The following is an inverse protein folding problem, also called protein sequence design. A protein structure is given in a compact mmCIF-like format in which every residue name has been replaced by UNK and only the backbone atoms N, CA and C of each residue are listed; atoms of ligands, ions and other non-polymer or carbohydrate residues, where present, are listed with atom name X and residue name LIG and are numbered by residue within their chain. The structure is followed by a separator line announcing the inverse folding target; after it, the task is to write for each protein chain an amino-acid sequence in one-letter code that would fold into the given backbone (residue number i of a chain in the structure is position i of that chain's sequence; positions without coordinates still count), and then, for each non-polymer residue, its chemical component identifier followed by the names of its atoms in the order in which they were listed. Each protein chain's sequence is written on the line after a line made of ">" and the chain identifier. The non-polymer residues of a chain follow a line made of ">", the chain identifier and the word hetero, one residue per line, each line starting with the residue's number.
data_IF_530250151723
#
_entry.id   IF_530250151723
#
_cell.length_a   1.000
_cell.length_b   1.000
_cell.length_c   1.000
_cell.angle_alpha   90.00
_cell.angle_beta   90.00
_cell.angle_gamma   90.00
#
_symmetry.space_group_name_H-M   'P 1'
#
loop_
_entity.id
_entity.type
_entity.pdbx_description
1 polymer ?
#
# COMPACT_ATOMS: atom_id res chain seq x y z
N UNK A 1 -0.45 -8.25 -17.74
CA UNK A 1 -1.53 -7.62 -16.87
C UNK A 1 -1.19 -6.60 -16.12
N UNK A 2 -1.83 -5.41 -15.86
CA UNK A 2 -1.40 -4.10 -14.98
C UNK A 2 -2.64 -4.29 -14.08
N UNK A 3 -2.25 -5.34 -13.53
CA UNK A 3 -3.21 -5.44 -11.76
C UNK A 3 -4.46 -6.66 -11.79
N UNK A 4 -4.91 -6.71 -10.92
CA UNK A 4 -5.98 -7.87 -10.54
C UNK A 4 -7.18 -6.89 -10.01
N UNK A 5 -7.93 -6.82 -10.22
CA UNK A 5 -9.80 -6.30 -9.17
C UNK A 5 -10.34 -7.25 -8.46
N UNK A 6 -11.17 -6.99 -7.50
CA UNK A 6 -11.57 -7.35 -7.33
C UNK A 6 -13.32 -7.51 -8.49
N UNK A 7 -13.86 -8.73 -8.04
CA UNK A 7 -15.65 -8.80 -8.84
C UNK A 7 -16.33 -7.68 -9.39
N UNK A 8 -16.33 -6.46 -8.74
CA UNK A 8 -16.86 -5.21 -8.92
C UNK A 8 -16.10 -3.99 -9.28
N UNK A 9 -14.84 -4.49 -9.31
CA UNK A 9 -13.91 -3.60 -9.31
C UNK A 9 -13.90 -2.13 -8.99
N UNK A 10 -14.08 -2.42 -7.52
CA UNK A 10 -13.98 -1.23 -6.52
C UNK A 10 -12.87 -1.33 -5.75
N UNK A 11 -12.24 -2.49 -5.67
CA UNK A 11 -11.00 -2.55 -4.29
C UNK A 11 -10.27 -3.94 -5.47
N UNK A 12 -8.52 -2.83 -5.27
CA UNK A 12 -7.90 -4.33 -6.20
C UNK A 12 -6.53 -2.97 -6.61
N UNK A 13 -5.41 -3.27 -6.89
CA UNK A 13 -4.60 -2.97 -7.78
C UNK A 13 -4.17 -2.42 -8.84
N UNK A 14 -5.45 -2.92 -9.87
CA UNK A 14 -5.41 -2.11 -11.34
C UNK A 14 -5.37 -0.84 -11.23
N UNK A 15 -5.27 -0.56 -12.63
CA UNK A 15 -5.53 1.07 -13.22
C UNK A 15 -6.61 1.94 -12.87
N UNK A 16 -8.05 0.88 -13.05
CA UNK A 16 -9.32 1.22 -12.69
C UNK A 16 -9.74 1.05 -11.67
N UNK A 17 -9.21 -0.09 -10.29
CA UNK A 17 -9.70 0.02 -9.21
C UNK A 17 -9.65 1.51 -8.44
N UNK A 18 -10.57 1.59 -7.81
CA UNK A 18 -11.46 2.74 -6.59
C UNK A 18 -10.35 3.00 -5.23
N UNK A 19 -10.29 1.53 -5.09
CA UNK A 19 -9.78 1.80 -3.50
C UNK A 19 -8.24 0.64 -3.77
N UNK A 20 -7.34 1.26 -3.72
CA UNK A 20 -6.15 0.20 -2.85
C UNK A 20 -6.11 -0.72 -2.31
N UNK A 21 -6.40 -1.90 -3.29
CA UNK A 21 -6.28 -3.22 -1.95
C UNK A 21 -5.03 -4.24 -2.29
N UNK A 22 -4.12 -5.05 -2.11
CA UNK A 22 -3.81 -6.30 -2.27
C UNK A 22 -4.47 -7.08 -2.16
N UNK A 23 -4.97 -8.13 -3.23
CA UNK A 23 -5.90 -9.13 -3.17
C UNK A 23 -5.20 -10.50 -2.83
N UNK A 24 -3.69 -10.38 -2.39
CA UNK A 24 -2.90 -11.58 -2.33
C UNK A 24 -3.21 -12.18 -1.29
N UNK A 25 -3.58 -13.82 -0.90
CA UNK A 25 -3.89 -14.72 0.23
C UNK A 25 -3.13 -14.20 1.31
N UNK A 26 -1.91 -14.35 1.68
CA UNK A 26 -1.18 -14.57 2.55
C UNK A 26 -1.07 -13.44 2.99
N UNK A 27 -1.27 -11.92 2.81
CA UNK A 27 -1.97 -10.33 2.93
C UNK A 27 -3.26 -11.31 4.03
N UNK A 28 -4.14 -11.78 3.45
CA UNK A 28 -5.28 -11.87 3.60
C UNK A 28 -4.90 -12.95 5.44
N UNK A 29 -4.21 -13.51 4.96
CA UNK A 29 -4.35 -14.76 6.42
C UNK A 29 -3.43 -13.70 7.18
N UNK A 30 -2.55 -13.05 7.07
CA UNK A 30 -1.98 -12.29 8.18
C UNK A 30 -2.48 -11.46 8.64
N UNK A 31 -3.17 -10.41 8.12
CA UNK A 31 -4.16 -9.52 8.65
C UNK A 31 -5.50 -9.88 9.50
N UNK A 32 -5.95 -11.27 9.65
CA UNK A 32 -6.78 -12.04 10.41
C UNK A 32 -6.56 -12.35 11.26
N UNK A 33 -4.79 -13.76 11.15
CA UNK A 33 -4.75 -13.67 12.37
C UNK A 33 -4.02 -12.83 13.30
N UNK A 34 -3.61 -11.74 13.10
CA UNK A 34 -3.05 -10.66 13.93
C UNK A 34 -4.20 -10.08 14.45
N UNK A 35 -5.16 -10.14 14.08
CA UNK A 35 -6.41 -9.11 14.20
C UNK A 35 -7.04 -10.49 15.51
N UNK A 36 -7.11 -10.97 14.89
CA UNK A 36 -7.90 -12.49 15.71
C UNK A 36 -6.49 -12.55 17.10
N UNK A 37 -5.21 -13.04 17.29
CA UNK A 37 -4.50 -13.08 18.52
C UNK A 37 -4.74 -11.71 19.11
N UNK A 38 -4.39 -10.33 18.72
CA UNK A 38 -4.75 -9.08 19.71
C UNK A 38 -6.23 -9.29 20.33
N UNK A 39 -7.34 -9.99 19.49
CA UNK A 39 -8.68 -9.59 20.02
C UNK A 39 -8.96 -10.43 20.76
N UNK A 40 -8.56 -12.16 21.38
CA UNK A 40 -8.15 -13.00 21.78
C UNK A 40 -7.09 -12.77 23.30
N UNK A 41 -6.20 -11.64 23.08
CA UNK A 41 -5.52 -11.20 23.91
C UNK A 41 -5.96 -10.38 24.71
N UNK A 42 -6.92 -9.13 24.13
CA UNK A 42 -7.37 -8.32 25.01
C UNK A 42 -8.72 -8.62 25.95
N UNK A 43 -9.27 -10.00 25.37
CA UNK A 43 -10.24 -10.92 25.80
C UNK A 43 -9.69 -11.34 26.77
N UNK A 44 -8.99 -12.41 27.05
CA UNK A 44 -8.39 -12.80 28.34
C UNK A 44 -7.51 -12.45 29.25
N UNK A 45 -7.23 -11.33 28.81
CA UNK A 45 -6.68 -9.92 29.39
C UNK A 45 -7.86 -9.40 30.36
N UNK A 46 -8.64 -8.93 29.68
CA UNK A 46 -9.64 -8.05 30.72
C UNK A 46 -10.77 -9.25 31.33
N UNK A 47 -10.89 -10.19 30.85
CA UNK A 47 -11.84 -11.28 31.32
C UNK A 47 -10.94 -12.17 32.75
N UNK A 48 -9.85 -12.29 32.59
CA UNK A 48 -9.25 -13.28 33.91
C UNK A 48 -8.20 -13.08 34.42
N UNK A 49 -7.42 -11.73 33.93
CA UNK A 49 -6.10 -11.07 34.48
C UNK A 49 -6.26 -9.58 35.35
N UNK A 50 -7.15 -8.69 35.13
CA UNK A 50 -7.03 -8.36 35.72
C UNK A 50 -8.18 -8.31 37.00
N UNK A 51 -8.04 -8.51 37.70
CA UNK A 51 -8.27 -9.06 38.97
C UNK A 51 -8.00 -7.85 39.96
N UNK A 52 -8.31 -7.25 40.37
CA UNK A 52 -8.21 -6.46 42.18
C UNK A 52 -7.48 -5.61 42.52
N UNK A 53 -6.25 -5.13 41.19
CA UNK A 53 -5.58 -4.36 41.19
C UNK A 53 -5.78 -2.79 40.88
N UNK A 54 -5.54 -1.77 41.00
CA UNK A 54 -5.90 -0.57 40.34
C UNK A 54 -4.64 0.07 39.49
N UNK A 55 -3.15 -0.39 39.65
CA UNK A 55 -2.17 -0.40 38.91
C UNK A 55 -2.22 -1.17 37.19
N UNK A 56 -2.50 -2.59 37.97
CA UNK A 56 -2.99 -3.13 36.48
C UNK A 56 -4.04 -2.57 35.50
N UNK A 57 -4.98 -2.34 35.99
CA UNK A 57 -6.32 -1.68 35.59
C UNK A 57 -5.79 -0.05 35.02
N UNK A 58 -4.79 0.33 35.44
CA UNK A 58 -4.83 1.71 34.62
C UNK A 58 -3.81 1.53 33.66
N UNK A 59 -2.78 0.41 33.85
CA UNK A 59 -1.88 0.20 32.69
C UNK A 59 -2.64 -0.35 31.65
N UNK A 60 -3.37 -0.98 31.85
CA UNK A 60 -4.10 -1.83 30.81
C UNK A 60 -5.02 -1.28 29.98
N UNK A 61 -5.68 -0.26 30.43
CA UNK A 61 -6.37 0.94 29.57
C UNK A 61 -5.86 1.96 29.21
N UNK A 62 -4.50 2.12 29.86
CA UNK A 62 -3.80 3.47 29.33
C UNK A 62 -2.41 3.07 28.54
N UNK A 63 -2.20 2.25 28.52
CA UNK A 63 -1.19 1.71 27.45
C UNK A 63 -1.16 0.79 27.14
N UNK A 64 -1.86 -0.58 27.09
CA UNK A 64 -1.96 -1.71 26.34
C UNK A 64 -2.67 -1.18 25.20
N UNK A 65 -4.27 -1.07 25.41
CA UNK A 65 -5.36 -0.36 25.03
C UNK A 65 -4.91 0.28 23.83
N UNK A 66 -4.12 1.59 23.61
CA UNK A 66 -3.97 2.49 22.86
C UNK A 66 -3.18 1.71 21.85
N UNK A 67 -2.03 0.94 22.57
CA UNK A 67 -0.81 0.48 21.65
C UNK A 67 -1.66 -0.66 21.05
N UNK A 68 -2.12 -1.45 21.20
CA UNK A 68 -2.94 -2.11 20.69
C UNK A 68 -3.46 -1.70 19.20
N UNK A 69 -4.45 -0.94 19.45
CA UNK A 69 -5.17 0.29 18.71
C UNK A 69 -4.25 0.62 17.82
N UNK A 70 -3.08 1.04 17.36
CA UNK A 70 -2.14 2.04 17.07
C UNK A 70 -1.35 1.10 16.32
N UNK A 71 -0.89 -0.41 16.51
CA UNK A 71 -0.45 -1.69 15.92
C UNK A 71 -1.43 -1.90 14.96
N UNK A 72 -2.55 -2.29 15.34
CA UNK A 72 -3.99 -2.76 14.38
C UNK A 72 -4.24 -1.56 13.14
N UNK A 73 -4.25 -0.68 13.35
CA UNK A 73 -4.44 0.66 12.62
C UNK A 73 -3.39 0.72 11.81
N UNK A 74 -2.05 0.66 12.38
CA UNK A 74 -0.85 0.28 11.44
C UNK A 74 -0.79 -0.18 10.60
N UNK A 75 -0.97 -1.57 10.64
CA UNK A 75 -1.57 -2.97 10.34
C UNK A 75 -2.05 -2.77 8.84
N UNK A 76 -3.71 -2.54 9.54
CA UNK A 76 -4.39 -2.22 8.53
C UNK A 76 -4.49 -0.98 7.25
N UNK A 77 -3.54 -0.06 8.19
CA UNK A 77 -3.11 0.82 6.42
C UNK A 77 -1.62 0.59 5.78
N UNK A 78 -0.60 -0.55 6.48
CA UNK A 78 0.14 -0.97 5.84
C UNK A 78 -0.52 -1.82 4.55
N UNK A 79 -1.45 -2.66 4.83
CA UNK A 79 -2.02 -3.15 4.02
C UNK A 79 -2.68 -2.83 2.69
N UNK A 80 -3.75 -1.82 2.84
CA UNK A 80 -5.01 -0.90 2.41
C UNK A 80 -4.46 0.15 1.79
N UNK A 81 -2.88 1.11 2.02
CA UNK A 81 -2.55 1.88 1.31
C UNK A 81 -2.53 1.80 -0.21
N UNK A 82 -2.48 2.76 -0.61
CA UNK A 82 -1.58 3.12 -2.19
C UNK A 82 0.09 2.90 -1.61
N UNK A 83 0.68 2.33 -2.39
CA UNK A 83 2.54 2.34 -1.78
C UNK A 83 2.99 3.20 -2.81
N UNK A 84 2.31 4.07 -3.83
CA UNK A 84 2.74 4.83 -5.01
C UNK A 84 2.62 4.10 -6.45
N UNK A 85 1.77 3.31 -6.38
CA UNK A 85 1.51 2.77 -7.88
C UNK A 85 1.43 4.48 -9.03
N UNK A 86 2.28 3.57 -9.90
CA UNK A 86 2.24 4.78 -11.09
C UNK A 86 1.33 4.79 -12.07
N UNK A 87 0.45 5.83 -11.62
CA UNK A 87 -0.61 6.39 -12.46
C UNK A 87 -0.43 5.59 -14.09
N UNK A 88 -1.70 5.49 -14.99
CA UNK A 88 -1.66 5.93 -16.45
C UNK A 88 -1.72 6.60 -16.89
N UNK A 89 -0.54 6.89 -18.40
CA UNK A 89 -0.20 7.92 -18.34
C UNK A 89 0.70 9.32 -17.87
N UNK A 90 1.96 8.21 -16.63
CA UNK A 90 2.64 9.13 -16.35
C UNK A 90 3.67 9.40 -17.34
N UNK A 91 3.97 10.55 -16.74
CA UNK A 91 5.11 11.39 -17.84
C UNK A 91 6.32 11.68 -17.00
N UNK A 92 7.63 12.10 -17.45
CA UNK A 92 8.60 12.80 -16.90
C UNK A 92 8.20 14.07 -16.52
N UNK A 93 8.86 14.25 -14.90
CA UNK A 93 8.76 15.56 -14.57
C UNK A 93 9.59 16.74 -15.54
N UNK A 94 10.30 16.52 -16.16
CA UNK A 94 11.12 16.93 -17.13
C UNK A 94 10.08 18.11 -18.23
N UNK A 95 9.33 17.03 -18.69
CA UNK A 95 7.89 17.09 -19.47
C UNK A 95 6.91 17.63 -19.11
N UNK A 96 6.69 18.08 -18.06
CA UNK A 96 5.21 18.25 -16.59
C UNK A 96 5.77 20.10 -16.40
N UNK A 97 7.34 20.37 -16.96
CA UNK A 97 7.76 21.51 -16.06
C UNK A 97 7.75 22.48 -17.61
N UNK A 98 7.98 21.37 -18.38
CA UNK A 98 8.09 22.16 -19.96
C UNK A 98 7.49 22.80 -20.30
N UNK A 99 6.07 22.06 -20.71
CA UNK A 99 4.77 22.22 -20.86
C UNK A 99 4.04 23.48 -19.58
N UNK A 100 4.30 23.41 -18.96
CA UNK A 100 3.62 24.08 -17.75
C UNK A 100 4.65 25.84 -18.02
N UNK A 101 6.00 25.62 -18.45
CA UNK A 101 7.00 27.16 -18.95
C UNK A 101 6.59 27.76 -20.17
N UNK A 102 5.29 26.96 -21.08
CA UNK A 102 5.06 27.53 -22.70
C UNK A 102 6.51 27.48 -23.80
N UNK A 103 7.58 26.75 -22.98
CA UNK A 103 8.59 26.41 -24.21
C UNK A 103 8.21 25.40 -25.67
N UNK A 104 7.52 25.84 -26.29
CA UNK A 104 7.18 24.62 -27.08
C UNK A 104 8.49 24.20 -28.21
N UNK A 105 9.21 23.12 -28.42
CA UNK A 105 10.24 22.80 -28.82
C UNK A 105 10.24 21.23 -28.73
N UNK A 106 10.12 20.52 -29.87
CA UNK A 106 10.69 19.29 -30.46
C UNK A 106 10.72 17.90 -29.30
N UNK A 107 9.23 17.34 -29.24
CA UNK A 107 8.97 16.04 -28.30
C UNK A 107 10.57 15.11 -28.67
N UNK A 108 11.06 15.06 -30.02
CA UNK A 108 11.88 14.07 -30.79
C UNK A 108 13.22 13.61 -30.05
N UNK A 109 13.58 14.67 -28.83
CA UNK A 109 15.16 14.65 -28.59
C UNK A 109 14.97 13.83 -27.25
N UNK A 110 13.88 13.58 -26.46
CA UNK A 110 14.13 12.92 -24.78
C UNK A 110 13.76 11.17 -25.26
N UNK A 111 13.40 10.54 -26.06
CA UNK A 111 12.88 9.37 -25.94
C UNK A 111 14.15 8.43 -25.83
N UNK A 112 15.39 8.70 -26.00
CA UNK A 112 16.79 8.24 -25.71
C UNK A 112 16.92 7.77 -23.89
N UNK A 113 16.29 7.79 -23.26
CA UNK A 113 16.28 7.88 -21.77
C UNK A 113 15.27 7.47 -21.30
N UNK A 114 14.02 8.07 -21.18
CA UNK A 114 13.14 7.43 -20.55
C UNK A 114 12.68 6.05 -20.38
N UNK A 115 12.93 5.26 -19.28
CA UNK A 115 12.60 3.63 -18.73
C UNK A 115 10.86 3.57 -19.05
N UNK A 116 10.78 2.69 -19.47
CA UNK A 116 9.16 2.22 -19.72
C UNK A 116 9.04 0.73 -19.35
N UNK A 117 7.69 0.65 -19.07
CA UNK A 117 7.47 -0.76 -18.26
C UNK A 117 6.48 -1.77 -19.23
N UNK A 118 6.80 -2.51 -19.95
CA UNK A 118 6.32 -3.56 -21.36
C UNK A 118 4.70 -4.31 -19.96
N UNK A 119 4.71 -4.46 -18.67
CA UNK A 119 3.79 -5.30 -18.51
C UNK A 119 3.16 -4.24 -17.83
N UNK A 120 3.47 -2.75 -17.92
CA UNK A 120 2.34 -1.93 -17.44
C UNK A 120 1.57 -0.94 -19.21
N UNK A 121 1.62 -1.96 -20.14
CA UNK A 121 1.35 -0.60 -20.86
C UNK A 121 1.86 -0.22 -21.91
N UNK A 122 3.41 -0.76 -21.65
CA UNK A 122 4.37 0.94 -22.12
C UNK A 122 3.99 1.73 -21.17
N UNK A 123 3.73 1.83 -20.02
CA UNK A 123 3.45 3.08 -19.27
C UNK A 123 5.30 3.70 -18.71
N UNK A 124 4.96 5.13 -18.27
CA UNK A 124 7.03 5.52 -17.90
C UNK A 124 6.82 4.90 -16.98
N UNK A 125 8.30 4.84 -16.55
CA UNK A 125 8.60 3.96 -15.18
C UNK A 125 9.52 4.87 -14.51
N UNK A 126 9.27 5.78 -13.67
CA UNK A 126 9.96 6.60 -12.97
C UNK A 126 11.22 5.99 -12.00
N UNK A 127 12.44 6.97 -12.07
CA UNK A 127 13.51 6.87 -11.71
C UNK A 127 12.90 6.14 -9.89
N UNK A 128 13.84 5.04 -9.30
CA UNK A 128 13.81 4.19 -8.34
C UNK A 128 12.37 3.25 -8.17
N UNK A 129 11.70 3.41 -9.24
CA UNK A 129 10.21 2.96 -9.39
C UNK A 129 10.35 0.97 -9.76
N UNK A 130 9.73 0.07 -8.82
CA UNK A 130 9.80 -1.28 -10.00
C UNK A 130 8.43 -1.61 -9.84
N UNK A 131 8.78 -2.45 -11.19
CA UNK A 131 7.57 -3.50 -11.47
C UNK A 131 7.65 -4.74 -10.33
N UNK A 132 6.16 -4.75 -9.53
CA UNK A 132 6.03 -6.08 -8.82
C UNK A 132 5.32 -6.82 -9.68
N UNK A 133 5.55 -7.80 -9.75
CA UNK A 133 4.48 -8.94 -10.61
C UNK A 133 3.38 -9.59 -9.68
N UNK A 134 3.36 -9.43 -8.18
CA UNK A 134 2.55 -9.67 -7.38
C UNK A 134 1.01 -8.36 -7.34
N UNK A 135 1.52 -7.52 -7.31
CA UNK A 135 0.57 -6.29 -7.60
C UNK A 135 0.28 -5.93 -9.19
N UNK A 136 1.07 -6.73 -9.99
CA UNK A 136 0.77 -6.14 -10.98
C UNK A 136 1.37 -4.57 -11.23
N UNK A 137 1.80 -4.36 -10.86
CA UNK A 137 2.05 -2.60 -10.86
C UNK A 137 3.54 -1.78 -10.64
N UNK A 138 3.79 -0.81 -11.44
CA UNK A 138 5.01 -0.08 -11.09
C UNK A 138 5.06 1.16 -9.80
N UNK A 139 5.65 0.73 -8.91
CA UNK A 139 5.54 1.19 -7.80
C UNK A 139 6.68 2.15 -7.63
N UNK A 140 6.63 3.40 -7.16
CA UNK A 140 7.92 4.27 -6.86
C UNK A 140 8.68 4.35 -5.35
N UNK A 141 9.79 4.27 -5.34
CA UNK A 141 10.74 3.90 -4.29
C UNK A 141 10.22 2.62 -3.72
N UNK A 142 10.01 1.35 -4.41
CA UNK A 142 9.24 0.29 -4.35
C UNK A 142 10.34 -0.23 -3.55
N UNK A 143 10.76 -0.84 -2.76
CA UNK A 143 11.32 -1.48 -1.58
C UNK A 143 11.40 -2.82 -1.82
N UNK A 144 10.15 -3.65 -1.28
CA UNK A 144 9.85 -4.81 -1.27
C UNK A 144 8.25 -5.27 -1.48
N UNK A 145 7.68 -6.79 -1.73
CA UNK A 145 6.53 -6.78 -1.76
C UNK A 145 6.27 -7.49 -0.38
N UNK A 146 5.55 -7.04 0.40
CA UNK A 146 5.54 -7.61 2.04
C UNK A 146 4.32 -8.79 1.99
N UNK A 147 4.43 -10.38 2.22
CA UNK A 147 3.51 -11.13 1.92
C UNK A 147 2.68 -11.18 3.32
N UNK A 148 3.21 -10.34 3.97
CA UNK A 148 2.36 -10.20 5.49
C UNK A 148 1.76 -9.39 6.02
#
# INVERSE_FOLDING_TARGET
>A
MAGRNDVCGLVGTSFTAKRWLSLDICGFLGITLSWGVHAYALYVLGAYTIENSLASTVVFFSLYIPIALLALSSLYMAWTTDPGAVPLGARPLTIVRRANSGALSTARSQARGTRRCPKCHDNYKPPRAHHDSVTGRCVVKFDHFCPW
#
